data_IF_531986127170
#
_entry.id   IF_531986127170
#
_cell.length_a   1.000
_cell.length_b   1.000
_cell.length_c   1.000
_cell.angle_alpha   90.00
_cell.angle_beta   90.00
_cell.angle_gamma   90.00
#
_symmetry.space_group_name_H-M   'P 1'
#
loop_
_entity.id
_entity.type
_entity.pdbx_description
1 polymer ?
#
# COMPACT_ATOMS: atom_id res chain seq x y z
N UNK A 1 4.19 22.20 -2.25
CA UNK A 1 5.32 22.09 -3.37
C UNK A 1 3.46 22.01 -4.56
N UNK A 2 3.87 22.35 -6.03
CA UNK A 2 3.17 21.35 -6.95
C UNK A 2 3.53 20.25 -7.35
N UNK A 3 3.21 19.36 -7.81
CA UNK A 3 2.74 17.97 -7.81
C UNK A 3 3.77 18.15 -9.44
N UNK A 4 4.05 18.83 -10.24
CA UNK A 4 4.87 18.82 -11.78
C UNK A 4 6.53 18.62 -10.81
N UNK A 5 6.56 20.09 -9.44
CA UNK A 5 7.76 20.62 -9.46
C UNK A 5 8.08 18.71 -8.17
N UNK A 6 7.31 18.22 -7.48
CA UNK A 6 7.28 16.90 -6.99
C UNK A 6 7.74 15.70 -7.55
N UNK A 7 7.68 15.42 -8.80
CA UNK A 7 7.57 14.38 -9.91
C UNK A 7 9.10 14.84 -9.99
N UNK A 8 9.36 15.89 -10.58
CA UNK A 8 10.87 15.85 -10.94
C UNK A 8 11.96 15.61 -10.50
N UNK A 9 11.70 16.25 -8.62
CA UNK A 9 12.35 16.33 -7.67
C UNK A 9 12.37 14.28 -7.64
N UNK A 10 11.27 13.60 -7.14
CA UNK A 10 11.42 12.24 -6.63
C UNK A 10 11.77 11.46 -7.84
N UNK A 11 11.82 12.01 -9.43
CA UNK A 11 12.45 11.12 -10.20
C UNK A 11 14.07 11.02 -9.98
N UNK A 12 14.63 11.98 -9.62
CA UNK A 12 16.52 12.33 -9.09
C UNK A 12 16.43 11.28 -7.95
N UNK A 13 15.67 10.53 -7.07
CA UNK A 13 16.10 9.80 -5.96
C UNK A 13 15.96 8.29 -6.30
N UNK A 14 16.16 7.01 -5.25
CA UNK A 14 16.21 5.92 -5.58
C UNK A 14 14.65 5.44 -6.14
N UNK A 15 14.74 4.78 -6.78
CA UNK A 15 12.91 4.45 -7.20
C UNK A 15 12.79 3.48 -6.18
N UNK A 16 13.32 2.65 -5.66
CA UNK A 16 13.06 1.72 -4.71
C UNK A 16 12.93 2.39 -3.25
N UNK A 17 13.30 3.80 -2.83
CA UNK A 17 13.55 4.47 -1.49
C UNK A 17 11.74 4.44 -1.15
N UNK A 18 11.59 4.54 0.01
CA UNK A 18 10.38 4.62 0.87
C UNK A 18 10.19 6.12 1.39
N UNK A 19 9.06 6.23 0.99
CA UNK A 19 8.57 8.35 1.32
C UNK A 19 7.67 8.10 2.32
N UNK A 20 9.21 8.98 3.60
CA UNK A 20 8.61 9.20 4.46
C UNK A 20 7.74 10.70 4.90
N UNK A 21 6.82 10.94 5.58
CA UNK A 21 6.44 12.28 6.10
C UNK A 21 6.76 12.45 7.30
N UNK A 22 7.40 14.01 7.88
CA UNK A 22 7.51 14.78 8.65
C UNK A 22 9.41 14.41 8.87
N UNK A 23 9.58 13.35 8.81
CA UNK A 23 11.20 12.93 9.39
C UNK A 23 11.38 11.41 8.95
N UNK A 24 12.87 11.40 8.57
CA UNK A 24 13.48 10.22 7.66
C UNK A 24 13.05 8.81 8.60
N UNK A 25 12.53 9.11 9.51
CA UNK A 25 11.92 7.85 10.86
C UNK A 25 10.51 8.08 10.80
N UNK A 26 9.93 8.58 10.10
CA UNK A 26 8.48 9.12 10.66
C UNK A 26 7.73 8.02 9.63
N UNK A 27 6.34 8.41 9.40
CA UNK A 27 5.28 7.45 8.89
C UNK A 27 5.67 7.54 7.10
N UNK A 28 5.33 5.85 6.84
CA UNK A 28 5.49 6.12 5.34
C UNK A 28 4.02 6.28 4.85
N UNK A 29 4.41 6.90 3.56
CA UNK A 29 3.97 7.43 2.54
C UNK A 29 2.94 6.03 1.79
N UNK A 30 1.74 5.67 2.46
CA UNK A 30 0.58 4.48 1.39
C UNK A 30 -0.33 4.68 0.81
N UNK A 31 -0.61 6.39 0.46
CA UNK A 31 -1.53 6.38 0.07
C UNK A 31 -1.71 8.15 -0.67
N UNK A 32 -2.19 8.52 -1.89
CA UNK A 32 -2.01 9.97 -2.64
C UNK A 32 -3.47 10.16 -2.76
N UNK A 33 -3.93 11.19 -2.27
CA UNK A 33 -5.46 11.79 -1.97
C UNK A 33 -5.60 12.97 -2.82
N UNK A 34 -6.58 12.43 -3.70
CA UNK A 34 -6.97 14.37 -4.31
C UNK A 34 -8.50 14.29 -3.84
N UNK A 35 -8.86 15.87 -3.76
CA UNK A 35 -10.10 16.37 -3.26
C UNK A 35 -11.19 15.72 -4.80
N UNK A 36 -12.26 15.49 -4.28
CA UNK A 36 -13.50 15.32 -5.11
C UNK A 36 -13.84 16.75 -5.38
N UNK A 37 -14.25 17.14 -6.71
CA UNK A 37 -14.08 18.00 -7.57
C UNK A 37 -13.16 19.17 -7.42
N UNK A 38 -12.25 18.93 -7.02
CA UNK A 38 -11.04 20.17 -6.72
C UNK A 38 -10.04 19.47 -7.14
N UNK A 39 -9.47 19.78 -8.35
CA UNK A 39 -8.04 19.01 -8.78
C UNK A 39 -6.73 19.65 -8.31
N UNK A 40 -7.09 20.80 -7.81
CA UNK A 40 -5.70 21.85 -7.49
C UNK A 40 -5.30 21.07 -6.16
N UNK A 41 -5.94 20.48 -5.21
CA UNK A 41 -5.47 19.82 -3.95
C UNK A 41 -4.98 18.54 -3.62
N UNK A 42 -4.17 17.97 -3.84
CA UNK A 42 -3.53 16.28 -3.10
C UNK A 42 -2.81 16.91 -2.06
N UNK A 43 -2.74 15.63 -1.12
CA UNK A 43 -2.13 14.99 0.12
C UNK A 43 -1.93 13.86 -0.32
N UNK A 44 -1.12 13.39 1.34
CA UNK A 44 -0.45 12.18 1.15
C UNK A 44 -0.89 11.67 2.86
N UNK A 45 -1.37 10.48 2.53
CA UNK A 45 -1.63 9.56 3.62
C UNK A 45 -0.86 8.62 4.00
N UNK A 46 -0.88 8.25 5.73
CA UNK A 46 -0.08 7.41 6.03
C UNK A 46 -1.12 6.20 6.35
N UNK A 47 -0.43 5.49 7.06
CA UNK A 47 -1.20 4.21 7.81
C UNK A 47 -2.54 4.89 8.87
N UNK A 48 -1.96 5.82 9.83
CA UNK A 48 -2.63 6.54 10.72
C UNK A 48 -4.06 7.65 10.30
N UNK A 49 -4.01 7.85 9.18
CA UNK A 49 -4.61 8.75 8.28
C UNK A 49 -6.50 8.06 7.52
N UNK A 50 -5.75 6.32 7.93
CA UNK A 50 -6.89 5.85 7.26
C UNK A 50 -7.39 4.42 8.04
N UNK A 51 -8.56 4.21 8.00
CA UNK A 51 -9.03 2.99 7.96
C UNK A 51 -8.16 1.63 7.27
N UNK A 52 -6.96 1.57 8.17
CA UNK A 52 -6.60 0.60 7.28
C UNK A 52 -7.06 -1.15 7.23
N UNK A 53 -7.95 -1.64 7.62
CA UNK A 53 -8.95 -2.70 7.67
C UNK A 53 -9.69 -2.67 6.66
N UNK A 54 -10.55 -1.47 6.68
CA UNK A 54 -11.69 -1.18 5.63
C UNK A 54 -10.80 -1.38 4.25
N UNK A 55 -9.79 -0.47 4.12
CA UNK A 55 -8.66 -0.06 2.87
C UNK A 55 -8.26 -1.23 2.37
N UNK A 56 -7.80 -2.87 3.14
CA UNK A 56 -8.00 -3.59 3.36
C UNK A 56 -8.88 -4.49 2.51
N UNK A 57 -9.71 -5.16 3.44
CA UNK A 57 -11.21 -5.67 3.01
C UNK A 57 -11.55 -5.53 1.38
N UNK A 58 -11.91 -4.16 1.27
CA UNK A 58 -12.07 -3.56 -0.01
C UNK A 58 -11.24 -4.46 -1.59
N UNK A 59 -9.44 -3.98 -0.71
CA UNK A 59 -8.88 -5.14 -1.91
C UNK A 59 -9.72 -6.54 -2.02
N UNK A 60 -9.74 -7.80 -1.10
CA UNK A 60 -9.84 -8.67 -0.74
C UNK A 60 -11.01 -8.96 -1.57
N UNK A 61 -12.06 -8.22 -1.31
CA UNK A 61 -13.69 -7.71 -1.73
C UNK A 61 -13.65 -8.06 -3.11
N UNK A 62 -12.85 -6.96 -3.70
CA UNK A 62 -12.49 -6.97 -5.37
C UNK A 62 -11.67 -8.03 -5.71
N UNK A 63 -11.03 -8.49 -5.15
CA UNK A 63 -10.36 -9.93 -5.72
C UNK A 63 -11.63 -11.27 -5.66
N UNK A 64 -12.55 -11.03 -4.42
CA UNK A 64 -13.58 -12.24 -4.58
C UNK A 64 -14.29 -12.16 -5.41
N UNK A 65 -15.21 -10.68 -5.81
CA UNK A 65 -15.58 -10.22 -6.88
C UNK A 65 -15.05 -10.43 -8.68
N UNK A 66 -14.05 -10.49 -8.35
CA UNK A 66 -13.38 -10.98 -9.70
C UNK A 66 -13.54 -10.10 -10.50
N UNK A 67 -13.10 -8.65 -9.90
CA UNK A 67 -12.67 -7.30 -10.92
C UNK A 67 -11.30 -7.59 -11.12
N UNK A 68 -10.52 -8.10 -10.36
CA UNK A 68 -8.73 -8.42 -10.29
C UNK A 68 -8.45 -9.38 -9.97
N UNK A 69 -7.32 -10.22 -10.37
CA UNK A 69 -6.50 -11.16 -10.04
C UNK A 69 -6.11 -11.27 -8.67
N UNK A 70 -5.78 -11.97 -8.10
CA UNK A 70 -5.28 -12.54 -6.44
C UNK A 70 -4.21 -11.66 -6.95
N UNK A 71 -3.06 -12.20 -7.70
CA UNK A 71 -1.13 -12.24 -7.79
C UNK A 71 -1.29 -10.54 -8.12
N UNK A 72 -2.39 -9.75 -9.13
CA UNK A 72 -2.14 -8.21 -9.35
C UNK A 72 -2.37 -7.57 -8.29
N UNK A 73 -3.24 -7.84 -7.53
CA UNK A 73 -3.37 -7.06 -6.17
C UNK A 73 -2.50 -6.68 -5.19
N UNK A 74 -2.21 -8.10 -4.76
CA UNK A 74 -0.69 -8.65 -3.83
C UNK A 74 0.32 -8.32 -4.04
N UNK A 75 0.41 -7.85 -5.44
CA UNK A 75 2.02 -7.42 -5.69
C UNK A 75 1.15 -5.39 -5.74
N UNK A 76 0.69 -5.31 -5.83
CA UNK A 76 -0.04 -3.68 -5.94
C UNK A 76 0.44 -3.23 -4.43
N UNK A 77 -0.62 -4.28 -3.51
CA UNK A 77 -0.64 -4.23 -2.26
C UNK A 77 0.81 -4.00 -1.66
N UNK A 78 1.86 -5.08 -2.12
CA UNK A 78 3.25 -4.84 -1.76
C UNK A 78 4.11 -3.52 -2.20
N UNK A 79 3.69 -3.01 -3.43
CA UNK A 79 4.17 -1.93 -3.85
C UNK A 79 3.70 -0.46 -2.93
N UNK A 80 2.80 -0.78 -2.72
CA UNK A 80 2.08 0.31 -1.50
C UNK A 80 2.53 0.59 -0.25
N UNK A 81 3.80 -0.88 0.01
CA UNK A 81 4.06 -0.92 1.38
C UNK A 81 3.23 -1.59 2.51
N UNK A 82 1.92 -1.97 1.62
CA UNK A 82 0.57 -3.21 2.36
C UNK A 82 1.50 -4.30 2.28
N UNK A 83 2.04 -4.73 3.25
CA UNK A 83 2.96 -6.04 3.68
C UNK A 83 2.52 -7.21 4.08
N UNK A 84 2.09 -8.62 4.03
CA UNK A 84 1.41 -9.21 4.88
C UNK A 84 1.22 -8.73 6.40
N UNK A 85 2.42 -8.47 6.65
CA UNK A 85 2.08 -8.34 8.52
C UNK A 85 1.12 -6.94 8.41
N UNK A 86 1.19 -6.14 7.71
CA UNK A 86 -0.21 -4.97 7.60
C UNK A 86 -1.48 -5.95 7.76
N UNK A 87 -1.41 -6.37 6.88
CA UNK A 87 -2.56 -7.59 6.18
C UNK A 87 -3.24 -7.98 7.71
N UNK A 88 -2.16 -9.21 8.29
CA UNK A 88 -2.34 -9.89 9.12
C UNK A 88 -2.68 -8.81 10.50
N UNK A 89 -1.84 -7.82 10.49
CA UNK A 89 -2.16 -6.54 11.57
C UNK A 89 -4.11 -6.13 11.61
N UNK A 90 -4.53 -5.58 10.76
CA UNK A 90 -5.73 -5.35 10.50
C UNK A 90 -6.67 -6.10 9.99
N UNK A 91 -6.60 -6.99 9.64
CA UNK A 91 -7.54 -7.96 8.97
C UNK A 91 -7.93 -9.76 9.63
N UNK A 92 -6.15 -10.08 9.97
CA UNK A 92 -6.30 -11.14 11.10
C UNK A 92 -5.49 -12.18 9.64
N UNK A 93 -5.27 -13.58 10.44
CA UNK A 93 -4.36 -14.07 9.58
C UNK A 93 -4.90 -14.91 8.27
N UNK A 94 -6.44 -14.86 8.29
CA UNK A 94 -6.97 -15.97 7.42
C UNK A 94 -6.59 -14.74 6.00
N UNK A 95 -6.87 -13.57 6.23
CA UNK A 95 -6.39 -12.85 5.01
C UNK A 95 -4.72 -12.75 4.33
N UNK A 96 -4.05 -12.59 5.77
CA UNK A 96 -2.72 -12.46 5.41
C UNK A 96 -2.44 -14.15 5.05
N UNK A 97 -2.61 -15.49 5.61
CA UNK A 97 -2.40 -16.48 4.55
C UNK A 97 -2.43 -16.66 3.69
N UNK A 98 -3.79 -15.95 2.98
CA UNK A 98 -4.37 -16.02 1.89
C UNK A 98 -2.99 -15.20 0.79
N UNK A 99 -2.79 -14.02 1.69
CA UNK A 99 -1.84 -13.07 0.47
C UNK A 99 -0.43 -13.96 0.69
N UNK A 100 -0.28 -14.53 1.34
CA UNK A 100 1.27 -15.63 1.66
C UNK A 100 1.20 -16.57 0.83
N UNK A 101 0.73 -17.61 0.63
CA UNK A 101 -0.09 -18.55 0.12
C UNK A 101 -0.06 -18.37 -2.03
N UNK A 102 -0.66 -17.10 -1.92
CA UNK A 102 -1.11 -16.31 -3.51
C UNK A 102 0.38 -15.95 -4.19
N UNK A 103 1.45 -15.18 -2.99
CA UNK A 103 2.87 -15.25 -3.52
C UNK A 103 3.60 -16.08 -3.24
N UNK A 104 3.80 -17.11 -2.44
CA UNK A 104 4.76 -18.17 -3.33
C UNK A 104 5.75 -18.30 -1.90
N UNK A 105 5.18 -17.38 -0.69
CA UNK A 105 6.13 -16.87 0.41
C UNK A 105 6.62 -18.35 1.06
N UNK A 106 5.13 -19.28 1.44
CA UNK A 106 5.49 -20.49 2.24
C UNK A 106 7.01 -21.50 2.50
N UNK A 107 7.81 -21.12 1.34
CA UNK A 107 8.88 -21.88 1.55
C UNK A 107 10.28 -21.65 1.92
N UNK A 108 10.58 -20.21 2.98
CA UNK A 108 11.25 -19.42 3.39
C UNK A 108 11.67 -20.40 4.70
N UNK A 109 10.75 -21.02 5.69
CA UNK A 109 10.90 -20.94 6.84
C UNK A 109 11.21 -23.38 7.07
N UNK A 110 12.28 -23.04 6.58
CA UNK A 110 12.78 -25.01 6.41
C UNK A 110 14.41 -24.63 6.92
N UNK A 111 14.76 -23.98 7.97
CA UNK A 111 15.80 -24.28 8.73
C UNK A 111 15.86 -24.33 10.10
#
# INVERSE_FOLDING_TARGET
MRVDALIKKLQKMNPDAVVHLHHKDGDEVLFIMAQQNDNSVVWLETEYDNDMGQEIQARFDAIDHGEVDDKTMYAEMLSLGITVDIVRKYTGDDNADRMERALGMQDMLVF
#
